data_IF_549816934017
#
_entry.id   IF_549816934017
#
_cell.length_a   1.000
_cell.length_b   1.000
_cell.length_c   1.000
_cell.angle_alpha   90.00
_cell.angle_beta   90.00
_cell.angle_gamma   90.00
#
_symmetry.space_group_name_H-M   'P 1'
#
loop_
_entity.id
_entity.type
_entity.pdbx_description
1 polymer ?
#
# COMPACT_ATOMS: atom_id res chain seq x y z
N UNK A 1 -0.67 -10.55 -15.81
CA UNK A 1 -0.49 -10.45 -13.94
C UNK A 1 -0.64 -11.88 -13.10
N UNK A 2 0.28 -12.23 -12.67
CA UNK A 2 0.06 -14.00 -12.08
C UNK A 2 -0.87 -13.65 -10.67
N UNK A 3 -1.32 -14.89 -11.20
CA UNK A 3 -2.33 -14.74 -9.84
C UNK A 3 -1.80 -14.87 -8.22
N UNK A 4 -0.53 -15.31 -8.40
CA UNK A 4 0.31 -14.61 -6.55
C UNK A 4 0.70 -13.17 -6.65
N UNK A 5 0.72 -12.18 -7.61
CA UNK A 5 0.86 -10.82 -7.42
C UNK A 5 -0.50 -10.47 -7.04
N UNK A 6 -1.73 -10.61 -7.53
CA UNK A 6 -3.25 -10.39 -6.98
C UNK A 6 -3.19 -10.47 -5.52
N UNK A 7 -3.00 -11.70 -4.95
CA UNK A 7 -3.89 -12.61 -3.80
C UNK A 7 -2.78 -11.51 -2.71
N UNK A 8 -1.11 -11.17 -3.20
CA UNK A 8 -0.33 -10.58 -2.49
C UNK A 8 -0.85 -9.12 -2.12
N UNK A 9 -1.22 -8.70 -3.47
CA UNK A 9 -1.88 -7.02 -3.43
C UNK A 9 -3.14 -6.66 -2.12
N UNK A 10 -3.99 -7.31 -2.58
CA UNK A 10 -5.47 -7.86 -2.08
C UNK A 10 -4.85 -7.66 -0.52
N UNK A 11 -3.95 -8.89 -0.01
CA UNK A 11 -3.38 -9.32 1.79
C UNK A 11 -2.47 -7.77 1.64
N UNK A 12 -1.97 -6.90 1.16
CA UNK A 12 -1.82 -5.84 1.85
C UNK A 12 -2.49 -4.76 1.35
N UNK A 13 -3.58 -4.54 1.07
CA UNK A 13 -4.42 -3.89 1.12
C UNK A 13 -5.09 -3.67 2.35
N UNK A 14 -5.58 -5.24 2.66
CA UNK A 14 -6.46 -5.45 4.07
C UNK A 14 -5.44 -5.51 5.49
N UNK A 15 -4.24 -5.50 4.97
CA UNK A 15 -3.45 -5.28 6.15
C UNK A 15 -2.98 -3.99 6.70
N UNK A 16 -2.92 -2.67 5.15
CA UNK A 16 -2.69 -1.86 5.60
C UNK A 16 -4.39 -0.80 5.60
N UNK A 17 -5.09 -1.34 4.71
CA UNK A 17 -6.98 -0.38 4.99
C UNK A 17 -7.09 0.08 6.90
N UNK A 18 -6.96 1.64 6.62
CA UNK A 18 -7.66 1.83 8.22
C UNK A 18 -8.61 0.96 9.05
N UNK A 19 -8.74 0.72 10.46
CA UNK A 19 -9.75 0.04 10.91
C UNK A 19 -10.95 0.27 10.84
N UNK A 20 -11.67 1.21 10.64
CA UNK A 20 -12.62 1.68 10.37
C UNK A 20 -13.49 1.83 8.89
N UNK A 21 -12.43 1.89 8.08
CA UNK A 21 -12.61 1.68 6.38
C UNK A 21 -12.60 -0.30 6.30
N UNK A 22 -12.34 -1.18 7.12
CA UNK A 22 -12.58 -2.39 6.93
C UNK A 22 -14.21 -2.86 7.13
N UNK A 23 -15.19 -2.21 7.62
CA UNK A 23 -16.78 -2.86 7.99
C UNK A 23 -17.24 -2.14 6.35
N UNK A 24 -16.90 -1.00 6.14
CA UNK A 24 -17.19 -0.58 4.57
C UNK A 24 -16.53 -1.36 3.37
N UNK A 25 -15.63 -2.40 3.44
CA UNK A 25 -14.71 -2.27 2.64
C UNK A 25 -15.89 -3.23 1.42
N UNK A 26 -16.53 -4.12 1.89
CA UNK A 26 -17.63 -4.66 1.16
C UNK A 26 -18.33 -3.44 0.12
N UNK A 27 -18.64 -2.60 0.88
CA UNK A 27 -19.77 -1.58 0.20
C UNK A 27 -18.22 -0.70 -1.23
N UNK A 28 -17.35 -0.13 -0.17
CA UNK A 28 -16.05 0.55 -1.25
C UNK A 28 -16.01 -0.54 -2.56
N UNK A 29 -16.02 -1.69 -2.31
CA UNK A 29 -15.74 -2.73 -3.73
C UNK A 29 -16.77 -2.96 -4.66
N UNK A 30 -17.81 -2.25 -4.39
CA UNK A 30 -18.68 -2.44 -5.27
C UNK A 30 -18.13 -0.85 -6.80
N UNK A 31 -17.90 0.19 -5.80
CA UNK A 31 -17.24 0.92 -6.63
C UNK A 31 -15.68 0.08 -7.49
N UNK A 32 -16.01 -0.05 -8.55
CA UNK A 32 -14.36 -0.93 -9.12
C UNK A 32 -13.03 0.08 -8.77
N UNK A 33 -13.18 1.00 -9.20
CA UNK A 33 -12.49 2.28 -9.06
C UNK A 33 -11.92 2.83 -7.61
N UNK A 34 -12.55 2.87 -6.43
CA UNK A 34 -12.73 3.00 -5.65
C UNK A 34 -10.77 2.12 -4.71
N UNK A 35 -10.48 1.46 -5.22
CA UNK A 35 -9.33 1.37 -4.52
C UNK A 35 -8.33 1.49 -5.94
N UNK A 36 -8.45 1.99 -6.96
CA UNK A 36 -7.43 1.99 -7.97
C UNK A 36 -6.32 2.64 -7.21
N UNK A 37 -6.32 3.88 -6.79
CA UNK A 37 -4.87 4.35 -6.06
C UNK A 37 -4.17 4.16 -5.08
N UNK A 38 -5.07 3.01 -4.07
CA UNK A 38 -4.66 2.38 -3.37
C UNK A 38 -3.62 1.08 -4.04
N UNK A 39 -4.38 0.70 -5.01
CA UNK A 39 -3.83 -0.54 -5.75
C UNK A 39 -2.54 0.01 -6.62
N UNK A 40 -2.38 1.10 -6.95
CA UNK A 40 -1.22 1.69 -7.62
C UNK A 40 -0.38 2.54 -6.76
N UNK A 41 -0.46 2.26 -5.80
CA UNK A 41 0.69 2.73 -4.58
C UNK A 41 0.81 1.34 -4.24
N UNK A 42 0.41 0.24 -3.31
CA UNK A 42 1.05 -0.89 -3.17
C UNK A 42 1.89 -1.31 -4.59
N UNK A 43 1.22 -1.27 -5.25
CA UNK A 43 2.57 -1.66 -6.78
C UNK A 43 3.59 -1.22 -7.31
N UNK A 44 3.70 0.17 -7.20
CA UNK A 44 4.36 1.34 -7.28
C UNK A 44 5.32 0.95 -5.77
N UNK A 45 5.17 0.72 -4.78
CA UNK A 45 6.29 0.25 -3.24
C UNK A 45 6.71 -1.03 -3.58
N UNK A 46 6.02 -2.23 -4.25
CA UNK A 46 6.34 -3.64 -4.24
C UNK A 46 7.74 -3.45 -5.02
N UNK A 47 8.04 -2.83 -5.87
CA UNK A 47 9.49 -2.72 -6.98
C UNK A 47 10.19 -1.71 -6.12
N UNK A 48 10.16 -0.57 -4.81
CA UNK A 48 11.16 -0.23 -4.24
C UNK A 48 12.22 -1.19 -3.66
N UNK A 49 13.35 -0.38 -3.60
CA UNK A 49 14.79 -0.81 -2.64
C UNK A 49 14.70 0.01 -1.53
N UNK A 50 14.78 1.66 -1.77
CA UNK A 50 15.07 2.49 -1.27
C UNK A 50 13.77 2.96 -0.56
N UNK A 51 14.35 3.21 0.62
CA UNK A 51 13.71 4.45 1.55
C UNK A 51 13.32 5.88 0.95
N UNK A 52 13.86 6.29 0.34
CA UNK A 52 14.33 7.34 -0.20
C UNK A 52 12.65 7.70 -1.54
N UNK A 53 12.89 6.49 -2.68
CA UNK A 53 11.56 6.43 -3.61
C UNK A 53 10.65 5.85 -2.94
N UNK A 54 10.06 4.99 -1.66
CA UNK A 54 8.98 5.01 -1.02
C UNK A 54 8.34 6.58 -0.76
N UNK A 55 9.08 7.49 0.00
CA UNK A 55 8.55 8.84 0.35
C UNK A 55 7.97 9.36 -0.76
N UNK A 56 8.57 9.22 -2.09
CA UNK A 56 8.33 9.77 -3.48
C UNK A 56 7.00 9.18 -3.38
N UNK A 57 7.10 7.39 -3.52
CA UNK A 57 5.10 7.25 -3.67
C UNK A 57 4.51 7.63 -2.81
N UNK A 58 4.87 7.81 -1.72
CA UNK A 58 3.95 8.29 -0.30
C UNK A 58 3.80 9.48 -1.25
N UNK A 59 4.47 10.84 -1.46
CA UNK A 59 3.87 11.87 -2.08
C UNK A 59 2.81 11.80 -3.30
N UNK A 60 3.03 10.98 -4.18
CA UNK A 60 2.15 10.97 -5.39
C UNK A 60 1.07 10.31 -5.38
N UNK A 61 1.15 9.46 -3.83
CA UNK A 61 -0.37 8.58 -3.54
C UNK A 61 -1.43 10.06 -2.92
N UNK A 62 -0.61 10.58 -1.93
CA UNK A 62 -1.45 11.95 -1.30
C UNK A 62 -1.33 12.51 -2.19
N UNK A 63 -1.22 12.91 -3.02
CA UNK A 63 -1.29 13.89 -4.98
C UNK A 63 -2.29 13.61 -5.50
N UNK A 64 -2.67 11.95 -5.47
CA UNK A 64 -3.87 11.49 -6.36
C UNK A 64 -5.27 12.16 -6.41
N UNK A 65 -5.62 12.01 -7.70
CA UNK A 65 -7.08 12.73 -7.82
C UNK A 65 -8.14 11.80 -7.22
N UNK A 66 -7.81 10.82 -7.05
CA UNK A 66 -8.72 10.17 -6.24
C UNK A 66 -9.01 10.44 -4.79
N UNK A 67 -7.88 11.07 -3.86
CA UNK A 67 -7.40 10.76 -3.04
C UNK A 67 -7.86 11.93 -2.31
N UNK A 68 -8.79 13.13 -3.10
CA UNK A 68 -9.16 14.66 -2.56
C UNK A 68 -10.54 14.03 -2.37
N UNK A 69 -11.66 13.40 -2.14
CA UNK A 69 -13.23 13.46 -1.66
C UNK A 69 -13.37 12.96 -0.04
N UNK A 70 -14.39 13.01 0.26
CA UNK A 70 -14.19 13.19 1.79
C UNK A 70 -14.14 11.95 2.46
N UNK A 71 -14.65 10.59 1.75
CA UNK A 71 -14.28 9.55 2.27
C UNK A 71 -12.64 9.50 2.77
N UNK A 72 -11.95 9.78 1.73
CA UNK A 72 -10.78 9.55 1.47
C UNK A 72 -9.76 10.79 2.49
N UNK A 73 -10.08 11.71 2.36
CA UNK A 73 -9.40 12.77 3.48
C UNK A 73 -10.10 12.60 4.55
N UNK A 74 -11.18 12.93 4.91
CA UNK A 74 -12.12 12.94 6.14
C UNK A 74 -12.10 11.79 6.89
N UNK A 75 -12.60 10.86 6.26
CA UNK A 75 -12.53 9.24 7.14
C UNK A 75 -11.86 8.87 6.98
N UNK A 76 -10.77 8.68 5.94
CA UNK A 76 -9.46 8.07 6.03
C UNK A 76 -9.52 6.61 5.55
N UNK A 77 -10.83 6.34 4.41
CA UNK A 77 -11.60 5.32 4.04
C UNK A 77 -10.18 4.46 3.03
N UNK A 78 -8.90 4.39 3.13
CA UNK A 78 -7.74 4.61 2.25
C UNK A 78 -6.93 3.84 2.88
N UNK A 79 -6.07 2.66 2.23
CA UNK A 79 -4.62 1.90 3.06
C UNK A 79 -3.79 3.36 3.57
N UNK A 80 -3.12 2.81 4.97
CA UNK A 80 -2.52 3.88 5.51
C UNK A 80 -0.59 3.69 5.30
N UNK A 81 -1.01 4.95 4.82
CA UNK A 81 1.14 4.82 4.05
C UNK A 81 2.05 4.99 5.37
N UNK A 82 2.01 4.77 6.87
CA UNK A 82 2.60 4.31 8.03
C UNK A 82 2.53 3.05 7.85
N UNK A 83 1.50 2.23 8.06
CA UNK A 83 1.39 1.00 8.04
C UNK A 83 2.04 0.19 7.17
N UNK A 84 2.08 0.99 5.79
CA UNK A 84 2.90 -0.02 4.65
C UNK A 84 4.24 0.82 4.97
N UNK A 85 4.70 2.14 5.49
CA UNK A 85 6.33 2.40 5.51
C UNK A 85 6.56 1.20 6.64
N UNK A 86 5.67 0.88 7.54
CA UNK A 86 6.04 -0.35 9.06
C UNK A 86 6.71 -1.67 8.26
N UNK A 87 5.57 -2.19 7.20
CA UNK A 87 5.54 -3.25 6.43
C UNK A 87 6.97 -3.34 5.66
N UNK A 88 7.33 -2.52 4.55
CA UNK A 88 8.43 -1.98 3.49
C UNK A 88 9.21 -1.79 4.39
N UNK A 89 10.02 -1.11 5.53
CA UNK A 89 11.11 -0.98 6.40
C UNK A 89 11.41 -2.20 6.97
N UNK A 90 10.58 -3.23 7.70
CA UNK A 90 10.90 -4.63 8.10
C UNK A 90 11.40 -5.23 6.74
N UNK A 91 10.76 -5.23 5.35
CA UNK A 91 11.57 -6.28 4.45
C UNK A 91 12.35 -6.06 3.85
N UNK A 92 13.04 -4.61 4.09
CA UNK A 92 13.83 -4.06 3.46
C UNK A 92 15.05 -4.31 4.18
N UNK A 93 14.94 -4.05 5.95
CA UNK A 93 16.19 -4.65 6.53
C UNK A 93 16.00 -5.93 6.60
N UNK A 94 14.97 -6.52 6.84
CA UNK A 94 15.63 -8.14 6.30
C UNK A 94 16.34 -8.42 5.18
N UNK A 95 16.41 -7.91 3.85
CA UNK A 95 16.56 -7.98 2.34
C UNK A 95 18.39 -7.87 3.17
N UNK A 96 18.63 -6.70 3.91
CA UNK A 96 20.01 -5.89 4.01
C UNK A 96 20.69 -6.91 5.27
N UNK A 97 20.33 -7.79 5.79
CA UNK A 97 20.43 -8.71 7.00
C UNK A 97 20.73 -9.75 6.81
N UNK A 98 21.02 -9.87 5.40
CA UNK A 98 21.72 -11.28 4.97
C UNK A 98 23.11 -11.20 5.48
N UNK A 99 23.63 -12.35 5.84
CA UNK A 99 24.91 -12.46 5.84
C UNK A 99 25.38 -12.82 4.84
N UNK A 100 26.74 -12.66 4.07
CA UNK A 100 27.09 -13.22 3.14
C UNK A 100 26.99 -14.31 2.96
N UNK A 101 26.26 -15.47 1.77
CA UNK A 101 26.70 -16.90 2.26
C UNK A 101 28.37 -17.05 1.64
N UNK A 102 29.03 -17.44 2.90
CA UNK A 102 30.67 -17.56 2.14
C UNK A 102 30.22 -19.16 1.79
N UNK A 103 30.68 -19.49 0.77
CA UNK A 103 30.82 -20.21 -0.31
C UNK A 103 32.44 -21.11 -0.20
#
# INVERSE_FOLDING_TARGET
MTPSARRFEQALLWRCLYWQARPFHWLLWLNRDYYSADYDFIRGVGDLRSRRDFRTEVAEFHCHPHNRGFLRTTLRMRVSSQRLQTIFERKVTAAGSNPPVTT
#
